data_IF_530255665234
#
_entry.id   IF_530255665234
#
_cell.length_a   1.000
_cell.length_b   1.000
_cell.length_c   1.000
_cell.angle_alpha   90.00
_cell.angle_beta   90.00
_cell.angle_gamma   90.00
#
_symmetry.space_group_name_H-M   'P 1'
#
loop_
_entity.id
_entity.type
_entity.pdbx_description
1 polymer ?
#
# COMPACT_ATOMS: atom_id res chain seq x y z
N UNK A 1 8.33 -9.01 -8.05
CA UNK A 1 8.27 -8.64 -9.24
C UNK A 1 9.63 -8.15 -8.99
N UNK A 2 10.41 -8.57 -10.21
CA UNK A 2 11.71 -8.17 -10.19
C UNK A 2 11.84 -6.43 -10.21
N UNK A 3 10.50 -5.77 -10.88
CA UNK A 3 10.65 -4.25 -10.43
C UNK A 3 10.66 -4.12 -8.99
N UNK A 4 10.31 -4.68 -7.77
CA UNK A 4 10.43 -3.91 -6.60
C UNK A 4 11.82 -4.68 -5.75
N UNK A 5 12.09 -5.70 -6.33
CA UNK A 5 13.33 -6.74 -6.01
C UNK A 5 14.93 -6.01 -6.32
N UNK A 6 14.74 -4.88 -6.54
CA UNK A 6 16.46 -4.05 -6.58
C UNK A 6 16.08 -2.68 -6.03
N UNK A 7 14.72 -2.24 -5.25
CA UNK A 7 14.57 -1.15 -4.31
C UNK A 7 14.02 -1.31 -3.18
N UNK A 8 15.30 -1.22 -2.65
CA UNK A 8 14.77 -1.36 -1.08
C UNK A 8 15.30 -0.32 0.16
N UNK A 9 15.14 0.81 -0.65
CA UNK A 9 14.85 2.18 -0.14
C UNK A 9 13.14 2.95 -0.09
N UNK A 10 12.33 2.04 -0.96
CA UNK A 10 10.89 2.45 -0.53
C UNK A 10 10.01 1.32 -0.66
N UNK A 11 9.64 1.43 0.57
CA UNK A 11 8.20 0.31 1.00
C UNK A 11 7.27 0.45 0.67
N UNK A 12 6.88 1.69 -0.16
CA UNK A 12 5.18 1.52 -0.34
C UNK A 12 5.35 2.79 -1.82
N UNK A 13 5.11 1.46 -2.88
CA UNK A 13 4.94 2.53 -4.48
C UNK A 13 4.13 2.71 -4.65
N UNK A 14 3.51 3.12 -5.47
CA UNK A 14 1.86 3.54 -6.49
C UNK A 14 1.86 2.66 -7.62
N UNK A 15 0.65 1.71 -7.60
CA UNK A 15 0.82 0.63 -9.11
C UNK A 15 0.87 1.50 -10.04
N UNK A 16 1.95 0.85 -11.29
CA UNK A 16 1.99 1.96 -12.34
C UNK A 16 0.83 1.62 -12.87
N UNK A 17 0.52 2.98 -14.08
CA UNK A 17 -0.73 3.58 -14.44
C UNK A 17 -0.96 2.63 -15.72
N UNK A 18 -0.14 1.99 -16.35
CA UNK A 18 -0.48 1.02 -17.35
C UNK A 18 -0.24 -1.26 -16.46
N UNK A 19 -0.01 -0.99 -15.85
CA UNK A 19 -0.07 -2.26 -14.73
C UNK A 19 -1.12 -3.34 -15.22
N UNK A 20 -0.21 -4.23 -15.98
CA UNK A 20 -1.23 -5.26 -16.42
C UNK A 20 -0.53 -6.46 -16.54
N UNK A 21 -0.95 -7.47 -16.33
CA UNK A 21 -0.59 -9.06 -15.85
C UNK A 21 0.63 -9.13 -16.84
N UNK A 22 0.93 -8.96 -18.08
CA UNK A 22 2.04 -9.32 -18.69
C UNK A 22 3.55 -8.41 -18.53
N UNK A 23 3.28 -7.45 -17.91
CA UNK A 23 4.27 -6.49 -17.68
C UNK A 23 5.19 -7.15 -16.70
N UNK A 24 6.61 -6.54 -17.04
CA UNK A 24 7.24 -6.88 -15.66
C UNK A 24 7.35 -5.30 -14.80
N UNK A 25 6.84 -4.86 -14.50
CA UNK A 25 6.37 -3.41 -13.76
C UNK A 25 5.20 -3.40 -13.46
N UNK A 26 4.79 -3.56 -12.44
CA UNK A 26 3.35 -3.24 -11.87
C UNK A 26 2.99 -1.93 -10.60
N UNK A 27 4.52 -1.74 -10.12
CA UNK A 27 4.68 -0.37 -9.61
C UNK A 27 5.27 0.44 -9.75
N UNK A 28 5.26 2.03 -9.91
CA UNK A 28 6.01 3.13 -10.49
C UNK A 28 7.20 3.41 -9.45
N UNK A 29 8.30 4.13 -9.73
CA UNK A 29 9.38 4.28 -9.10
C UNK A 29 8.99 5.55 -7.95
N UNK A 30 7.93 5.85 -8.46
CA UNK A 30 7.44 6.89 -7.02
C UNK A 30 6.90 6.64 -5.79
N UNK A 31 7.21 6.97 -4.86
CA UNK A 31 6.49 6.46 -3.37
C UNK A 31 5.29 6.92 -3.59
N UNK A 32 4.68 6.30 -2.25
CA UNK A 32 3.57 6.66 -2.16
C UNK A 32 3.16 8.19 -1.35
N UNK A 33 2.61 9.00 -1.68
CA UNK A 33 2.44 10.45 -0.79
C UNK A 33 2.20 9.83 0.83
N UNK A 34 2.62 10.66 1.18
CA UNK A 34 2.48 10.90 3.22
C UNK A 34 1.27 10.80 3.33
N UNK A 35 0.34 11.38 2.94
CA UNK A 35 -1.43 11.59 2.86
C UNK A 35 -1.86 10.22 2.59
N UNK A 36 -1.73 9.62 1.56
CA UNK A 36 -2.35 8.27 1.18
C UNK A 36 -1.71 7.17 2.33
N UNK A 37 -0.60 7.29 3.20
CA UNK A 37 0.03 6.45 4.09
C UNK A 37 -0.78 6.69 5.04
N UNK A 38 -1.05 8.12 5.64
CA UNK A 38 -1.62 8.39 6.75
C UNK A 38 -3.32 8.14 6.92
N UNK A 39 -3.88 8.23 5.62
CA UNK A 39 -5.21 7.60 4.69
C UNK A 39 -5.42 6.20 5.16
N UNK A 40 -4.18 5.76 4.42
CA UNK A 40 -4.44 3.84 4.65
C UNK A 40 -4.68 3.30 6.18
N UNK A 41 -3.70 3.83 7.10
CA UNK A 41 -3.46 3.95 8.55
C UNK A 41 -4.92 3.74 9.24
N UNK A 42 -5.61 5.53 9.36
CA UNK A 42 -6.83 5.85 9.56
C UNK A 42 -7.81 4.50 9.13
N UNK A 43 -7.80 4.23 8.14
CA UNK A 43 -8.30 3.48 7.89
C UNK A 43 -8.17 1.52 8.52
N UNK A 44 -7.20 1.49 8.65
CA UNK A 44 -6.84 0.11 9.40
C UNK A 44 -7.29 0.29 11.25
N UNK A 45 -7.09 1.34 11.19
CA UNK A 45 -7.15 1.93 12.76
C UNK A 45 -8.88 1.29 13.21
N UNK A 46 -9.49 2.24 12.61
CA UNK A 46 -11.12 2.23 12.52
C UNK A 46 -11.54 0.59 12.30
N UNK A 47 -11.18 -0.01 11.40
CA UNK A 47 -11.75 -1.54 11.23
C UNK A 47 -11.30 -2.17 12.60
N UNK A 48 -10.24 -1.84 13.44
CA UNK A 48 -9.66 -2.72 14.67
C UNK A 48 -10.45 -1.70 15.95
N UNK A 49 -10.96 -0.90 15.76
CA UNK A 49 -11.58 0.24 16.79
C UNK A 49 -13.00 -0.87 16.91
N UNK A 50 -13.50 -0.96 15.54
CA UNK A 50 -14.81 -1.49 15.40
C UNK A 50 -14.75 -3.00 15.66
N UNK A 51 -13.99 -3.50 15.27
CA UNK A 51 -13.56 -5.23 15.76
C UNK A 51 -13.59 -5.20 17.39
N UNK A 52 -13.08 -4.43 17.84
CA UNK A 52 -12.44 -4.54 19.47
C UNK A 52 -13.64 -4.10 19.94
N UNK A 53 -14.47 -3.05 19.52
CA UNK A 53 -16.00 -2.59 20.51
C UNK A 53 -17.30 -3.58 20.30
N UNK A 54 -17.30 -4.39 19.44
CA UNK A 54 -18.26 -5.09 19.08
C UNK A 54 -18.10 -6.73 18.94
N UNK A 55 -16.62 -7.13 18.80
CA UNK A 55 -16.22 -8.39 18.92
C UNK A 55 -15.31 -8.91 19.80
N UNK A 56 -15.30 -7.78 20.64
CA UNK A 56 -13.94 -7.88 21.89
C UNK A 56 -14.82 -8.15 23.30
N UNK A 57 -16.03 -7.83 23.43
CA UNK A 57 -16.77 -8.11 24.43
C UNK A 57 -17.11 -9.30 24.84
#
# INVERSE_FOLDING_TARGET
PESVRTRNDVFYLLPERSCVPDSPVWYSTSPLAKENLVKMLNRVKMVKEINVALLGS
#
